data_IF_672958384843
#
_entry.id   IF_672958384843
#
_cell.length_a   1.000
_cell.length_b   1.000
_cell.length_c   1.000
_cell.angle_alpha   90.00
_cell.angle_beta   90.00
_cell.angle_gamma   90.00
#
_symmetry.space_group_name_H-M   'P 1'
#
loop_
_entity.id
_entity.type
_entity.pdbx_description
1 polymer ?
#
# COMPACT_ATOMS: atom_id res chain seq x y z
N UNK A 1 -0.01 -16.00 -19.19
CA UNK A 1 0.06 -15.25 -19.51
C UNK A 1 -0.83 -14.07 -18.59
N UNK A 2 0.27 -12.62 -18.72
CA UNK A 2 -0.71 -11.62 -17.99
C UNK A 2 -1.66 -10.80 -18.49
N UNK A 3 -3.36 -11.26 -18.74
CA UNK A 3 -4.26 -10.77 -19.09
C UNK A 3 -4.03 -9.52 -19.26
N UNK A 4 -3.56 -8.21 -18.74
CA UNK A 4 -3.32 -7.12 -18.15
C UNK A 4 -2.58 -6.57 -18.97
N UNK A 5 -1.13 -7.46 -19.41
CA UNK A 5 0.02 -6.81 -20.45
C UNK A 5 -0.73 -6.40 -22.03
N UNK A 6 -1.17 -7.59 -22.55
CA UNK A 6 -2.05 -7.59 -23.60
C UNK A 6 -3.27 -6.10 -23.51
N UNK A 7 -3.64 -5.96 -22.99
CA UNK A 7 -4.59 -4.55 -22.87
C UNK A 7 -3.68 -3.65 -22.58
N UNK A 8 -2.45 -3.42 -21.97
CA UNK A 8 -1.41 -2.20 -22.11
C UNK A 8 -0.84 -2.16 -23.51
N UNK A 9 -0.76 -3.04 -23.74
CA UNK A 9 0.24 -3.23 -25.94
C UNK A 9 -1.34 -2.64 -26.84
N UNK A 10 -2.46 -2.79 -26.37
CA UNK A 10 -3.65 -2.76 -26.75
C UNK A 10 -3.72 -1.10 -27.18
N UNK A 11 -4.07 -0.27 -25.61
CA UNK A 11 -3.88 0.88 -25.18
C UNK A 11 -2.84 1.66 -25.53
N UNK A 12 -1.96 1.44 -25.52
CA UNK A 12 -0.78 1.76 -26.42
C UNK A 12 -0.94 1.81 -28.07
N UNK A 13 -1.57 0.85 -28.69
CA UNK A 13 -1.37 0.77 -29.95
C UNK A 13 -2.58 1.63 -30.66
N UNK A 14 -3.25 1.54 -29.60
CA UNK A 14 -4.76 2.40 -29.98
C UNK A 14 -4.38 3.66 -30.17
N UNK A 15 -3.78 4.55 -29.09
CA UNK A 15 -2.82 5.92 -29.22
C UNK A 15 -2.37 6.21 -30.29
N UNK A 16 -1.37 5.17 -30.74
CA UNK A 16 -0.59 5.62 -31.89
C UNK A 16 -1.28 5.50 -33.48
N UNK A 17 -2.21 4.58 -33.13
CA UNK A 17 -3.06 4.58 -34.72
C UNK A 17 -3.86 5.83 -34.65
N UNK A 18 -4.05 6.10 -33.65
CA UNK A 18 -5.24 7.57 -33.26
C UNK A 18 -4.04 8.73 -33.61
N UNK A 19 -3.31 8.60 -33.52
CA UNK A 19 -2.31 10.27 -33.98
C UNK A 19 -1.05 9.64 -35.34
N UNK A 20 -1.71 8.40 -36.32
CA UNK A 20 -1.00 8.38 -37.22
C UNK A 20 0.53 8.66 -36.94
N UNK A 21 0.82 7.73 -36.03
CA UNK A 21 2.23 7.17 -35.20
C UNK A 21 2.82 5.99 -35.54
N UNK A 22 4.15 5.83 -35.47
CA UNK A 22 5.07 4.53 -35.45
C UNK A 22 4.98 4.68 -34.43
N UNK A 23 5.71 3.03 -34.17
CA UNK A 23 6.86 2.40 -32.78
C UNK A 23 7.98 2.86 -33.47
N UNK A 24 8.57 2.94 -34.34
CA UNK A 24 9.67 3.67 -34.53
C UNK A 24 9.90 5.21 -34.11
N UNK A 25 8.57 5.92 -34.36
CA UNK A 25 8.09 7.65 -33.82
C UNK A 25 8.60 7.24 -32.50
N UNK A 26 7.43 6.32 -31.86
CA UNK A 26 7.58 6.53 -30.35
C UNK A 26 8.80 6.18 -29.65
N UNK A 27 9.95 5.51 -30.05
CA UNK A 27 11.12 4.85 -29.87
C UNK A 27 12.05 6.53 -29.54
N UNK A 28 11.56 7.52 -30.67
CA UNK A 28 12.57 8.51 -31.09
C UNK A 28 11.99 9.41 -29.60
N UNK A 29 10.56 9.27 -29.14
CA UNK A 29 10.38 10.05 -28.66
C UNK A 29 10.43 10.01 -27.42
N UNK A 30 10.82 8.71 -26.78
CA UNK A 30 11.47 8.42 -25.71
C UNK A 30 12.53 8.03 -24.94
N UNK A 31 13.86 8.06 -26.44
CA UNK A 31 15.15 7.72 -26.19
C UNK A 31 15.47 6.40 -26.11
N UNK A 32 14.76 5.54 -26.37
CA UNK A 32 14.90 4.05 -26.55
C UNK A 32 15.21 3.70 -27.78
N UNK A 33 15.79 2.55 -28.45
CA UNK A 33 16.28 1.76 -29.31
C UNK A 33 15.06 1.24 -30.16
N UNK A 34 14.71 1.07 -31.18
CA UNK A 34 13.15 0.95 -31.50
C UNK A 34 13.39 -0.74 -31.76
N UNK A 35 14.30 -1.53 -31.56
CA UNK A 35 13.89 -3.01 -31.33
C UNK A 35 13.23 -3.42 -30.22
N UNK A 36 13.92 -2.38 -28.71
CA UNK A 36 12.84 -2.39 -27.27
C UNK A 36 11.66 -2.68 -27.60
N UNK A 37 11.24 -1.28 -28.66
CA UNK A 37 10.03 -0.48 -28.32
C UNK A 37 9.24 -1.46 -28.94
N UNK A 38 9.51 -2.22 -30.02
CA UNK A 38 9.22 -3.37 -31.29
C UNK A 38 8.36 -4.03 -30.05
N UNK A 39 10.23 -4.76 -29.22
CA UNK A 39 9.36 -6.61 -28.63
C UNK A 39 8.22 -5.48 -27.73
N UNK A 40 8.28 -4.24 -26.85
CA UNK A 40 7.03 -4.13 -26.12
C UNK A 40 6.13 -4.16 -26.31
N UNK A 41 5.23 -3.74 -27.29
CA UNK A 41 4.45 -3.47 -28.38
C UNK A 41 4.03 -5.18 -29.11
N UNK A 42 4.86 -5.69 -29.27
CA UNK A 42 4.66 -7.14 -30.13
C UNK A 42 4.54 -8.65 -28.87
N UNK A 43 6.12 -8.63 -28.72
CA UNK A 43 6.39 -9.54 -27.75
C UNK A 43 5.30 -9.66 -26.24
N UNK A 44 4.18 -9.05 -25.63
CA UNK A 44 4.09 -8.67 -24.71
C UNK A 44 4.99 -8.27 -23.57
N UNK A 45 5.89 -7.58 -23.78
CA UNK A 45 7.06 -7.42 -22.65
C UNK A 45 7.24 -5.82 -21.95
N UNK A 46 7.11 -5.75 -20.69
CA UNK A 46 6.73 -4.64 -19.87
C UNK A 46 8.00 -3.86 -20.24
N UNK A 47 8.16 -2.88 -20.39
CA UNK A 47 9.03 -1.76 -20.19
C UNK A 47 9.62 -1.94 -18.63
N UNK A 48 11.05 -1.68 -18.84
CA UNK A 48 11.79 -1.83 -17.43
C UNK A 48 11.79 -1.25 -16.24
N UNK A 49 11.31 -0.07 -16.50
CA UNK A 49 10.54 1.26 -15.37
C UNK A 49 9.61 1.89 -15.43
N UNK A 50 8.81 2.29 -14.58
CA UNK A 50 8.04 3.32 -14.73
C UNK A 50 7.76 4.52 -15.26
N UNK A 51 9.38 4.80 -15.43
CA UNK A 51 9.87 6.35 -15.73
C UNK A 51 9.91 5.98 -17.56
N UNK A 52 9.96 5.01 -17.84
CA UNK A 52 9.70 5.08 -19.37
C UNK A 52 8.53 5.00 -19.55
N UNK A 53 7.51 4.15 -18.89
CA UNK A 53 6.07 4.59 -18.96
C UNK A 53 4.97 5.98 -19.13
N UNK A 54 5.66 6.38 -18.13
CA UNK A 54 5.34 8.20 -17.95
C UNK A 54 5.95 8.95 -19.47
N UNK A 55 7.50 8.74 -19.80
CA UNK A 55 7.60 9.12 -20.77
C UNK A 55 7.18 8.28 -22.37
N UNK A 56 6.52 7.52 -22.19
CA UNK A 56 5.47 7.46 -23.45
C UNK A 56 4.39 7.87 -22.87
N UNK A 57 3.43 7.78 -21.88
CA UNK A 57 1.92 8.43 -21.91
C UNK A 57 2.42 10.38 -22.45
N UNK A 58 3.77 11.02 -21.71
CA UNK A 58 3.68 12.11 -22.17
C UNK A 58 3.90 12.44 -23.90
N UNK A 59 5.10 11.48 -24.63
CA UNK A 59 4.73 11.22 -26.02
C UNK A 59 3.95 11.46 -26.74
N UNK A 60 3.24 10.37 -25.98
CA UNK A 60 1.46 10.46 -26.91
C UNK A 60 0.77 11.15 -26.19
N UNK A 61 0.82 12.53 -25.91
CA UNK A 61 -0.21 13.22 -25.70
C UNK A 61 -0.95 13.45 -24.04
N UNK A 62 -0.67 12.19 -23.18
CA UNK A 62 -1.97 11.88 -22.75
C UNK A 62 -1.96 12.67 -21.33
N UNK A 63 -3.34 12.33 -20.89
CA UNK A 63 -3.55 12.99 -19.43
C UNK A 63 -2.83 12.04 -18.20
N UNK A 64 -2.94 12.86 -16.91
CA UNK A 64 -2.03 12.33 -15.94
C UNK A 64 -3.76 10.57 -15.55
N UNK A 65 -4.48 10.78 -15.86
CA UNK A 65 -5.63 10.21 -15.83
C UNK A 65 -5.23 8.72 -16.58
N UNK A 66 -4.89 8.96 -17.83
CA UNK A 66 -4.64 7.91 -18.96
C UNK A 66 -3.26 7.02 -18.76
N UNK A 67 -2.29 7.75 -18.10
CA UNK A 67 -0.75 7.73 -17.40
C UNK A 67 -0.92 6.42 -16.52
N UNK A 68 -1.99 6.54 -15.48
CA UNK A 68 -1.95 6.03 -14.53
C UNK A 68 -2.57 5.04 -14.57
N UNK A 69 -3.82 4.95 -15.93
CA UNK A 69 -4.16 3.53 -16.44
C UNK A 69 -3.19 2.93 -16.75
N UNK A 70 -2.08 3.29 -17.50
CA UNK A 70 -1.12 2.64 -18.52
C UNK A 70 -0.20 1.78 -17.52
N UNK A 71 0.21 2.85 -16.27
CA UNK A 71 0.79 2.61 -15.34
C UNK A 71 0.45 0.79 -14.50
N UNK A 72 -0.87 1.26 -14.43
CA UNK A 72 -1.68 0.31 -13.83
C UNK A 72 -1.65 -0.70 -14.55
N UNK A 73 -2.48 -1.33 -15.81
CA UNK A 73 -2.38 -2.21 -17.05
C UNK A 73 -0.49 -2.73 -16.99
N UNK A 74 0.52 -1.97 -17.12
CA UNK A 74 1.81 -2.19 -16.68
C UNK A 74 2.51 -2.46 -15.60
N UNK A 75 1.72 -3.01 -14.06
CA UNK A 75 1.31 -3.25 -13.66
C UNK A 75 2.81 -2.83 -12.15
N UNK A 76 2.88 -1.45 -12.55
CA UNK A 76 3.78 -0.83 -11.66
C UNK A 76 2.51 -0.04 -10.67
N UNK A 77 2.91 -0.42 -9.53
CA UNK A 77 2.14 -0.09 -8.23
C UNK A 77 2.18 1.81 -8.05
N UNK A 78 3.23 2.13 -8.37
CA UNK A 78 3.45 3.78 -8.75
C UNK A 78 2.27 4.67 -9.50
N UNK A 79 1.74 5.69 -9.05
CA UNK A 79 0.61 6.79 -9.53
C UNK A 79 1.93 7.83 -10.13
N UNK A 80 1.40 8.43 -11.04
CA UNK A 80 2.50 9.30 -11.68
C UNK A 80 2.64 10.22 -10.09
N UNK A 81 2.02 10.71 -9.34
CA UNK A 81 2.03 11.54 -8.01
C UNK A 81 3.44 10.92 -7.53
N UNK A 82 3.39 9.74 -7.18
CA UNK A 82 4.44 8.69 -6.56
C UNK A 82 5.49 9.32 -7.12
N UNK A 83 5.97 9.07 -8.28
CA UNK A 83 7.07 9.46 -9.52
C UNK A 83 7.64 10.70 -9.18
N UNK A 84 6.52 11.29 -9.02
CA UNK A 84 7.47 13.11 -8.83
C UNK A 84 8.15 13.54 -7.57
N UNK A 85 7.80 12.95 -6.81
CA UNK A 85 8.79 12.80 -4.98
C UNK A 85 10.36 11.86 -5.56
N UNK A 86 10.20 10.83 -6.15
CA UNK A 86 10.83 9.91 -6.11
C UNK A 86 11.84 9.90 -7.61
N UNK A 87 11.89 10.42 -8.54
CA UNK A 87 12.33 10.79 -9.72
C UNK A 87 13.15 12.28 -9.83
N UNK A 88 14.55 11.78 -9.98
CA UNK A 88 15.49 12.68 -10.06
C UNK A 88 16.18 12.99 -11.40
N UNK A 89 15.59 12.15 -12.47
CA UNK A 89 15.84 12.18 -13.96
C UNK A 89 15.19 13.26 -14.62
N UNK A 90 15.74 14.08 -15.22
CA UNK A 90 15.11 15.02 -15.68
C UNK A 90 14.26 15.56 -16.76
N UNK A 91 14.26 14.20 -17.67
CA UNK A 91 13.15 13.93 -19.23
C UNK A 91 12.22 13.35 -18.15
N UNK A 92 11.77 13.12 -17.39
CA UNK A 92 11.41 12.34 -16.69
C UNK A 92 10.30 13.17 -15.70
N UNK A 93 10.73 14.73 -15.14
CA UNK A 93 10.49 15.57 -14.49
C UNK A 93 9.77 16.16 -15.47
N UNK A 94 10.30 16.61 -16.91
CA UNK A 94 9.61 17.03 -18.00
C UNK A 94 8.76 16.26 -18.65
N UNK A 95 8.56 14.77 -18.61
CA UNK A 95 7.69 14.22 -19.00
C UNK A 95 5.89 14.44 -17.88
N UNK A 96 6.50 14.18 -16.49
CA UNK A 96 5.63 14.75 -15.58
C UNK A 96 4.81 16.05 -15.97
N UNK A 97 5.83 17.06 -16.22
CA UNK A 97 5.09 18.61 -15.86
C UNK A 97 4.65 18.50 -17.22
N UNK A 98 4.91 17.51 -18.31
CA UNK A 98 3.89 17.94 -19.65
C UNK A 98 2.51 16.84 -19.11
N UNK A 99 2.40 16.05 -18.72
CA UNK A 99 1.18 15.40 -18.29
C UNK A 99 0.13 16.49 -17.52
N UNK A 100 0.66 17.41 -16.47
CA UNK A 100 0.14 17.61 -15.96
C UNK A 100 -0.69 19.45 -16.58
N UNK A 101 0.62 19.96 -17.36
CA UNK A 101 -0.37 21.13 -18.09
C UNK A 101 -1.43 20.51 -19.19
N UNK A 102 -1.56 18.86 -19.20
CA UNK A 102 -2.28 18.74 -20.45
C UNK A 102 -3.82 18.49 -19.65
N UNK A 103 -3.41 17.51 -18.29
CA UNK A 103 -4.87 17.42 -17.36
C UNK A 103 -5.24 18.97 -16.83
N UNK A 104 -5.00 19.94 -16.71
CA UNK A 104 -4.74 21.11 -16.68
C UNK A 104 -5.63 21.77 -17.64
N UNK A 105 -5.41 21.71 -19.23
CA UNK A 105 -6.37 21.67 -20.43
C UNK A 105 -7.42 21.07 -20.43
N UNK A 106 -7.56 19.50 -20.17
CA UNK A 106 -8.73 18.96 -19.92
C UNK A 106 -9.94 19.02 -19.34
N UNK A 107 -9.77 20.29 -18.08
CA UNK A 107 -10.68 20.79 -17.64
C UNK A 107 -11.93 21.24 -18.28
N UNK A 108 -12.95 20.77 -18.13
CA UNK A 108 -14.27 20.78 -18.69
C UNK A 108 -14.43 22.06 -18.94
N UNK A 109 -14.49 22.70 -20.22
CA UNK A 109 -14.87 23.93 -20.62
C UNK A 109 -16.26 24.55 -20.08
N UNK A 110 -15.98 25.30 -19.10
CA UNK A 110 -17.17 25.76 -17.87
C UNK A 110 -18.24 25.68 -19.01
N UNK A 111 -19.73 24.68 -18.72
CA UNK A 111 -20.80 24.40 -19.69
C UNK A 111 -21.15 25.96 -19.10
N UNK A 112 -21.70 27.15 -19.60
CA UNK A 112 -22.09 28.00 -19.48
C UNK A 112 -23.35 27.65 -19.26
N UNK A 113 -23.92 27.66 -17.71
CA UNK A 113 -25.20 27.83 -17.33
C UNK A 113 -26.12 27.93 -18.34
N UNK A 114 -26.63 26.89 -19.14
CA UNK A 114 -27.73 27.13 -19.57
C UNK A 114 -29.08 26.76 -18.35
N UNK A 115 -29.55 27.72 -18.90
CA UNK A 115 -31.28 28.00 -17.85
C UNK A 115 -32.35 27.10 -18.44
N UNK A 116 -32.43 25.86 -17.65
CA UNK A 116 -33.86 25.23 -18.17
C UNK A 116 -34.33 25.27 -16.81
N UNK A 117 -35.79 25.41 -16.83
CA UNK A 117 -36.74 24.61 -15.82
C UNK A 117 -36.75 23.25 -14.53
N UNK A 118 -36.96 24.10 -13.70
CA UNK A 118 -37.33 22.78 -12.85
C UNK A 118 -38.70 22.07 -13.19
N UNK A 119 -38.73 21.11 -12.98
CA UNK A 119 -39.66 19.99 -12.40
C UNK A 119 -39.56 18.92 -11.33
N UNK A 120 -39.95 18.98 -9.86
CA UNK A 120 -39.65 18.35 -8.93
C UNK A 120 -40.93 16.74 -8.86
N UNK A 121 -40.36 15.91 -8.75
CA UNK A 121 -40.61 14.70 -7.76
C UNK A 121 -39.69 13.46 -7.79
N UNK A 122 -39.59 12.73 -6.87
CA UNK A 122 -40.16 11.24 -6.61
C UNK A 122 -39.11 10.64 -5.56
N UNK A 123 -39.42 10.71 -4.44
CA UNK A 123 -39.46 9.62 -3.68
C UNK A 123 -38.42 9.03 -2.96
N UNK A 124 -38.72 9.30 -1.21
CA UNK A 124 -37.87 8.66 -0.48
C UNK A 124 -37.88 7.27 -0.67
N UNK A 125 -36.65 6.14 -0.31
CA UNK A 125 -36.76 5.09 0.11
C UNK A 125 -36.47 4.90 1.33
N UNK A 126 -36.62 3.84 2.08
CA UNK A 126 -35.92 3.71 3.47
C UNK A 126 -34.94 2.80 3.59
N UNK A 127 -33.60 3.23 4.77
CA UNK A 127 -32.53 2.27 4.14
C UNK A 127 -33.02 1.18 5.20
N UNK A 128 -31.86 -0.09 4.71
CA UNK A 128 -32.23 -1.35 5.21
C UNK A 128 -31.76 -1.39 6.34
N UNK A 129 -32.17 -2.23 7.58
CA UNK A 129 -31.94 -2.42 9.13
C UNK A 129 -30.43 -3.38 9.13
N UNK A 130 -29.51 -2.52 9.98
CA UNK A 130 -28.13 -2.90 10.65
C UNK A 130 -28.38 -4.70 10.40
N UNK A 131 -27.45 -5.20 10.01
CA UNK A 131 -26.98 -6.61 10.36
C UNK A 131 -26.06 -6.32 11.62
N UNK A 132 -26.42 -7.44 12.27
CA UNK A 132 -26.04 -8.03 13.55
C UNK A 132 -24.81 -8.72 12.99
N UNK A 133 -23.49 -8.13 13.26
CA UNK A 133 -22.45 -8.72 13.14
C UNK A 133 -21.82 -9.20 14.50
N UNK A 134 -21.51 -10.22 14.02
CA UNK A 134 -20.43 -11.04 15.57
C UNK A 134 -19.31 -10.43 15.65
N UNK A 135 -18.96 -9.91 16.94
CA UNK A 135 -18.06 -8.90 17.22
C UNK A 135 -16.59 -9.92 16.46
N UNK A 136 -15.68 -9.35 15.62
CA UNK A 136 -14.40 -9.95 14.86
C UNK A 136 -13.90 -10.72 16.06
N UNK A 137 -13.29 -11.46 15.65
CA UNK A 137 -12.21 -12.27 16.58
C UNK A 137 -11.30 -11.26 16.87
N UNK A 138 -10.16 -10.71 17.95
CA UNK A 138 -9.40 -9.91 18.56
C UNK A 138 -8.03 -9.71 17.38
N UNK A 139 -7.64 -10.79 16.60
CA UNK A 139 -7.11 -10.68 15.44
C UNK A 139 -7.28 -10.46 14.44
N UNK A 140 -8.39 -10.28 13.79
CA UNK A 140 -8.86 -9.78 13.02
C UNK A 140 -9.08 -8.17 13.47
N UNK A 141 -9.19 -7.69 14.21
CA UNK A 141 -9.24 -6.19 14.40
C UNK A 141 -7.79 -5.54 14.43
N UNK A 142 -7.00 -6.86 15.39
CA UNK A 142 -5.39 -6.18 14.93
C UNK A 142 -4.77 -6.23 14.02
N UNK A 143 -5.23 -7.36 12.67
CA UNK A 143 -4.96 -6.70 11.04
C UNK A 143 -5.25 -5.87 10.75
N UNK A 144 -6.94 -5.70 11.03
CA UNK A 144 -6.98 -4.33 10.10
C UNK A 144 -7.24 -3.12 10.65
N UNK A 145 -6.72 -3.35 12.25
CA UNK A 145 -6.20 -1.69 12.51
C UNK A 145 -4.21 -1.52 12.02
N UNK A 146 -3.79 -2.46 12.05
CA UNK A 146 -2.24 -2.53 11.50
C UNK A 146 -2.11 -2.23 9.64
N UNK A 147 -3.41 -3.03 9.01
CA UNK A 147 -3.90 -2.79 7.60
C UNK A 147 -4.00 -1.33 7.26
N UNK A 148 -4.77 -0.48 7.68
CA UNK A 148 -5.33 0.45 8.09
C UNK A 148 -4.19 1.79 8.68
N UNK A 149 -3.55 1.62 9.40
CA UNK A 149 -2.72 2.38 9.65
C UNK A 149 -1.54 2.45 8.85
N UNK A 150 -1.31 1.39 8.25
CA UNK A 150 -0.30 1.32 7.45
C UNK A 150 -0.26 1.87 5.99
N UNK A 151 -2.00 1.83 5.38
CA UNK A 151 -2.20 2.53 4.38
C UNK A 151 -2.26 4.00 4.22
N UNK A 152 -2.61 4.72 5.49
CA UNK A 152 -2.64 6.16 5.75
C UNK A 152 -1.04 6.38 5.75
N UNK A 153 -0.42 5.82 6.52
CA UNK A 153 1.38 6.17 6.74
C UNK A 153 1.87 5.75 5.13
N UNK A 154 2.74 6.32 4.38
CA UNK A 154 3.33 6.13 3.23
C UNK A 154 4.89 6.38 3.68
N UNK A 155 4.74 5.24 4.18
CA UNK A 155 6.35 4.40 4.68
C UNK A 155 6.96 3.61 3.09
N UNK A 156 8.35 3.84 3.20
CA UNK A 156 8.94 3.34 2.29
C UNK A 156 8.60 2.10 1.88
N UNK A 157 8.95 1.47 0.46
CA UNK A 157 8.87 -0.18 0.93
C UNK A 157 9.90 -0.98 1.39
N UNK A 158 11.18 -0.25 1.33
CA UNK A 158 12.67 -0.83 2.43
C UNK A 158 12.64 -0.84 3.54
N UNK A 159 11.73 0.35 4.08
CA UNK A 159 11.80 0.70 5.26
C UNK A 159 10.49 -0.26 6.02
N UNK A 160 9.50 -0.61 5.11
CA UNK A 160 8.04 -1.85 5.40
C UNK A 160 8.92 -3.02 5.18
N UNK A 161 9.42 -3.61 4.83
CA UNK A 161 10.71 -4.89 4.23
C UNK A 161 11.43 -4.71 5.85
N UNK A 162 12.06 -3.76 6.14
CA UNK A 162 12.65 -3.86 7.54
C UNK A 162 11.65 -4.05 8.99
N UNK A 163 10.53 -3.56 8.83
CA UNK A 163 9.74 -3.75 10.33
C UNK A 163 8.88 -4.65 9.90
N UNK A 164 8.29 -5.19 8.53
CA UNK A 164 8.19 -6.60 8.82
C UNK A 164 9.10 -7.58 9.19
N UNK A 165 10.45 -7.65 8.69
CA UNK A 165 11.17 -8.79 9.29
C UNK A 165 11.22 -8.70 10.60
N UNK A 166 11.32 -7.16 11.45
CA UNK A 166 11.18 -7.20 12.65
C UNK A 166 9.88 -7.39 13.60
N UNK A 167 8.84 -7.18 13.14
CA UNK A 167 7.42 -8.05 13.26
C UNK A 167 7.58 -9.70 13.47
N UNK A 168 7.86 -10.49 12.13
CA UNK A 168 8.31 -11.27 12.20
C UNK A 168 9.12 -12.37 13.45
N UNK A 169 10.20 -11.65 13.31
CA UNK A 169 11.17 -11.51 14.40
C UNK A 169 10.45 -11.76 15.86
N UNK A 170 10.03 -10.61 16.44
CA UNK A 170 9.34 -10.65 17.32
C UNK A 170 8.13 -11.65 17.67
N UNK A 171 6.99 -11.90 16.52
CA UNK A 171 6.05 -13.16 16.24
C UNK A 171 7.10 -14.73 17.14
N UNK A 172 7.78 -14.87 15.74
CA UNK A 172 8.52 -15.55 16.24
C UNK A 172 9.32 -16.07 17.80
N UNK A 173 9.93 -15.10 18.10
CA UNK A 173 9.84 -15.00 19.29
C UNK A 173 8.77 -15.08 20.28
N UNK A 174 7.62 -14.42 20.84
CA UNK A 174 6.49 -14.93 21.13
C UNK A 174 6.30 -16.55 21.10
N UNK A 175 6.11 -16.92 19.87
CA UNK A 175 5.43 -18.31 19.77
C UNK A 175 6.57 -19.27 20.34
N UNK A 176 7.74 -18.83 20.23
CA UNK A 176 8.58 -20.06 21.35
C UNK A 176 8.68 -19.68 22.76
N UNK A 177 8.40 -18.35 23.45
CA UNK A 177 7.85 -18.52 24.61
C UNK A 177 6.67 -18.83 25.09
N UNK A 178 5.86 -18.92 24.47
CA UNK A 178 4.29 -19.56 24.57
C UNK A 178 4.59 -21.39 24.31
N UNK A 179 5.46 -21.68 23.16
CA UNK A 179 6.00 -22.85 23.36
C UNK A 179 6.55 -23.54 24.77
N UNK A 180 7.82 -22.79 25.34
CA UNK A 180 8.17 -23.14 26.53
C UNK A 180 7.35 -23.51 27.58
N UNK A 181 6.38 -22.22 27.46
CA UNK A 181 5.80 -22.23 28.76
C UNK A 181 4.52 -23.06 28.77
N UNK A 182 3.95 -23.89 27.54
CA UNK A 182 3.11 -24.97 27.74
C UNK A 182 4.17 -26.27 27.84
N UNK A 183 5.06 -26.17 27.38
CA UNK A 183 6.48 -27.19 27.90
C UNK A 183 6.08 -27.04 29.64
N UNK A 184 6.36 -26.13 30.16
CA UNK A 184 6.52 -25.67 31.80
C UNK A 184 4.69 -26.48 32.38
N UNK A 185 3.77 -26.25 31.41
CA UNK A 185 2.80 -26.74 32.10
C UNK A 185 2.51 -28.14 32.38
N UNK A 186 3.58 -28.85 30.78
CA UNK A 186 3.05 -30.10 30.96
C UNK A 186 3.64 -30.75 31.99
N UNK A 187 5.18 -29.93 32.41
CA UNK A 187 6.21 -30.20 33.58
C UNK A 187 5.44 -30.03 34.63
N UNK A 188 4.78 -29.64 35.34
CA UNK A 188 3.96 -29.05 36.49
C UNK A 188 2.90 -29.93 36.36
N UNK A 189 2.66 -30.66 35.41
CA UNK A 189 1.26 -31.70 35.48
C UNK A 189 1.89 -33.50 35.63
N UNK A 190 3.57 -33.44 35.36
CA UNK A 190 3.60 -34.32 35.27
C UNK A 190 4.43 -34.90 36.82
N UNK A 191 4.79 -33.98 37.95
CA UNK A 191 5.34 -33.73 39.22
C UNK A 191 6.61 -34.76 39.09
N UNK A 192 7.84 -34.37 38.66
CA UNK A 192 8.92 -35.11 38.64
C UNK A 192 10.09 -33.27 38.22
N UNK A 193 10.81 -33.12 39.33
CA UNK A 193 11.82 -31.98 39.31
C UNK A 193 13.07 -32.47 39.22
N UNK A 194 13.62 -32.02 38.56
CA UNK A 194 14.94 -31.81 38.83
C UNK A 194 15.38 -30.41 38.08
N UNK A 195 15.69 -29.19 39.43
CA UNK A 195 16.17 -27.95 38.74
C UNK A 195 17.15 -27.90 37.90
N UNK A 196 16.98 -27.50 35.89
CA UNK A 196 18.18 -26.69 35.31
C UNK A 196 18.00 -25.37 35.40
N UNK A 197 19.03 -24.87 36.16
CA UNK A 197 19.04 -23.33 36.49
C UNK A 197 19.45 -22.91 34.59
N UNK A 198 19.16 -22.20 34.63
CA UNK A 198 19.21 -21.47 33.10
C UNK A 198 18.48 -19.83 33.47
N UNK A 199 19.18 -18.89 33.27
CA UNK A 199 19.32 -17.61 33.64
C UNK A 199 18.03 -17.01 32.25
N UNK A 200 16.77 -16.51 32.74
CA UNK A 200 15.62 -15.71 31.74
C UNK A 200 16.28 -14.65 31.61
N UNK A 201 16.21 -14.46 30.08
CA UNK A 201 17.35 -13.14 29.81
C UNK A 201 16.09 -11.96 29.62
N UNK A 202 16.24 -10.68 29.51
CA UNK A 202 15.28 -9.52 29.59
C UNK A 202 14.12 -9.51 28.70
N UNK A 203 14.23 -10.16 27.59
CA UNK A 203 13.31 -10.53 26.18
C UNK A 203 12.36 -11.42 26.80
N UNK A 204 12.48 -12.21 28.10
CA UNK A 204 11.31 -13.18 28.29
C UNK A 204 10.17 -12.25 29.78
N UNK A 205 11.02 -11.09 29.89
CA UNK A 205 9.90 -10.53 30.52
C UNK A 205 8.45 -9.82 30.35
N UNK A 206 8.97 -9.09 28.90
CA UNK A 206 8.07 -8.27 27.85
C UNK A 206 7.13 -9.60 27.67
N UNK A 207 7.37 -10.40 26.53
CA UNK A 207 6.52 -11.72 25.94
C UNK A 207 5.59 -12.47 27.41
N UNK A 208 6.03 -12.32 28.59
CA UNK A 208 5.46 -13.18 29.69
C UNK A 208 4.06 -11.55 29.92
N UNK A 209 4.48 -10.40 30.03
CA UNK A 209 3.67 -9.36 30.29
C UNK A 209 2.68 -9.18 29.15
N UNK A 210 3.32 -9.26 28.26
CA UNK A 210 2.16 -9.49 26.71
C UNK A 210 0.81 -10.78 27.02
N UNK A 211 1.84 -11.88 27.02
CA UNK A 211 1.04 -13.11 27.06
C UNK A 211 -0.52 -13.24 28.35
N UNK A 212 0.50 -12.00 29.70
CA UNK A 212 -0.89 -12.13 30.74
C UNK A 212 -1.90 -11.01 30.54
N UNK A 213 -1.40 -9.78 29.77
CA UNK A 213 -2.96 -8.95 29.25
C UNK A 213 -3.88 -9.78 28.38
N UNK A 214 -2.81 -10.15 27.40
CA UNK A 214 -3.54 -10.72 26.39
C UNK A 214 -4.70 -11.93 27.25
N UNK A 215 -4.93 -12.31 28.14
CA UNK A 215 -5.70 -13.34 28.95
C UNK A 215 -6.27 -12.80 29.92
N UNK A 216 -6.19 -11.48 29.81
CA UNK A 216 -6.45 -11.01 31.26
C UNK A 216 -8.27 -10.65 30.97
N UNK A 217 -9.00 -10.60 31.83
CA UNK A 217 -10.53 -10.02 32.22
C UNK A 217 -10.69 -8.95 31.28
N UNK A 218 -11.71 -8.54 31.37
CA UNK A 218 -11.64 -6.87 29.84
C UNK A 218 -11.51 -5.88 30.85
N UNK A 219 -12.01 -5.71 32.01
CA UNK A 219 -11.29 -4.49 32.58
C UNK A 219 -9.84 -4.43 32.89
N UNK A 220 -9.13 -5.48 33.23
CA UNK A 220 -7.95 -5.40 33.16
C UNK A 220 -7.28 -5.33 31.64
N UNK A 221 -7.64 -5.51 30.74
CA UNK A 221 -7.49 -4.97 29.40
C UNK A 221 -6.95 -4.05 28.69
N UNK A 222 -8.28 -2.84 29.61
CA UNK A 222 -8.77 -1.29 29.74
C UNK A 222 -7.10 -0.95 30.51
N UNK A 223 -7.06 -1.24 31.35
CA UNK A 223 -5.71 -1.06 32.16
C UNK A 223 -4.29 -1.02 31.66
N UNK A 224 -4.12 -2.16 31.11
CA UNK A 224 -3.37 -2.69 30.14
C UNK A 224 -2.64 -1.54 29.07
N UNK A 225 -4.18 -1.33 27.95
CA UNK A 225 -3.71 -0.10 27.22
C UNK A 225 -3.90 1.21 27.61
N UNK A 226 -4.51 1.32 28.61
CA UNK A 226 -4.10 2.81 29.26
C UNK A 226 -2.70 2.68 29.82
N UNK A 227 -1.97 2.21 30.99
CA UNK A 227 -0.71 1.99 30.94
C UNK A 227 0.57 1.71 29.77
N UNK A 228 0.07 1.34 28.01
CA UNK A 228 0.96 1.22 27.21
C UNK A 228 0.73 2.62 26.71
N UNK A 229 -0.28 3.20 26.66
CA UNK A 229 -0.42 4.65 26.34
C UNK A 229 -0.21 5.84 27.23
N UNK A 230 0.62 5.40 28.57
CA UNK A 230 1.06 6.17 28.75
C UNK A 230 2.80 6.34 28.71
N UNK A 231 3.14 5.39 28.58
CA UNK A 231 4.67 4.88 28.03
C UNK A 231 4.91 5.64 26.44
N UNK A 232 3.71 5.78 25.84
CA UNK A 232 3.60 6.35 24.90
C UNK A 232 3.85 7.66 24.78
N UNK A 233 2.96 8.48 25.41
CA UNK A 233 3.43 9.99 25.95
C UNK A 233 4.17 10.32 26.39
N UNK A 234 5.22 9.29 27.71
CA UNK A 234 6.51 9.84 28.00
C UNK A 234 7.56 9.68 26.80
N UNK A 235 7.44 8.90 25.68
CA UNK A 235 8.75 8.49 25.10
C UNK A 235 8.22 9.90 23.89
N UNK A 236 7.27 10.34 23.69
CA UNK A 236 6.95 11.28 22.83
C UNK A 236 7.59 12.52 23.43
N UNK A 237 6.71 12.75 25.07
CA UNK A 237 7.47 14.15 25.36
C UNK A 237 9.29 13.99 25.77
N UNK A 238 9.73 12.89 25.90
CA UNK A 238 10.96 12.88 25.56
C UNK A 238 11.74 12.97 24.06
N UNK A 239 10.91 12.73 23.13
CA UNK A 239 11.43 13.30 21.51
C UNK A 239 11.21 14.70 21.46
N UNK A 240 10.76 15.67 22.06
CA UNK A 240 10.25 16.97 21.59
C UNK A 240 11.14 18.06 22.16
N UNK A 241 12.43 17.33 23.23
CA UNK A 241 13.03 18.23 24.33
C UNK A 241 14.54 17.82 23.82
N UNK A 242 14.85 17.15 23.07
CA UNK A 242 15.65 17.00 21.88
C UNK A 242 15.94 17.78 20.49
#
# INVERSE_FOLDING_TARGET
MMKNYAQFVDLVNRYLERQERSAAWLSKQIGRHQATVSKWLSEHKRPGSPEIVVRMAAALELGVAECNELLKLAHYPHRVEDLRETVTDQDTQRAIAALDRRSSASSPVQATPSSAPLMPMQLHHPPPAPSSHAPPQFAEVLLEYVSKTFNEAYIDRREFGQLMRQLHEEISLIRKGLADAALLGQFLHTGSMEPRKRPFGNGGLLAHLAVTGALASGEQQEHFLAAMNLEEKDIQAAAIDR
#
